data_IF_649641123163
#
_entry.id   IF_649641123163
#
_cell.length_a   1.000
_cell.length_b   1.000
_cell.length_c   1.000
_cell.angle_alpha   90.00
_cell.angle_beta   90.00
_cell.angle_gamma   90.00
#
_symmetry.space_group_name_H-M   'P 1'
#
loop_
_entity.id
_entity.type
_entity.pdbx_description
1 polymer ?
#
# COMPACT_ATOMS: atom_id res chain seq x y z
N UNK A 1 9.18 -0.97 12.23
CA UNK A 1 10.11 -2.08 10.95
C UNK A 1 10.89 -0.89 10.43
N UNK A 2 11.99 -1.15 9.60
CA UNK A 2 12.99 -0.15 9.34
C UNK A 2 12.67 -0.30 7.54
N UNK A 3 12.07 1.39 7.36
CA UNK A 3 10.79 1.83 6.20
C UNK A 3 12.04 2.48 4.97
N UNK A 4 13.29 2.81 5.18
CA UNK A 4 14.65 3.58 4.73
C UNK A 4 15.63 2.79 5.56
N UNK A 5 16.50 2.00 4.16
CA UNK A 5 17.82 1.86 3.56
C UNK A 5 18.51 2.72 3.43
N UNK A 6 19.33 3.49 3.60
CA UNK A 6 20.37 4.05 2.78
C UNK A 6 21.83 3.69 2.84
N UNK A 7 21.87 2.43 3.27
CA UNK A 7 23.36 1.95 2.74
C UNK A 7 23.18 0.07 3.14
N UNK A 8 23.84 -0.39 2.00
CA UNK A 8 23.86 -1.75 2.13
C UNK A 8 25.11 -2.04 1.88
N UNK A 9 25.51 -3.65 2.40
CA UNK A 9 26.54 -3.98 2.25
C UNK A 9 26.54 -5.57 1.91
N UNK A 10 27.01 -5.98 0.57
CA UNK A 10 27.16 -7.26 -0.10
C UNK A 10 28.26 -7.59 0.14
N UNK A 11 28.68 -8.93 0.80
CA UNK A 11 30.29 -9.90 0.74
C UNK A 11 29.54 -10.97 -0.10
N UNK A 12 30.22 -11.17 -1.72
CA UNK A 12 30.24 -12.21 -2.03
C UNK A 12 30.71 -13.62 -1.44
N UNK A 13 30.67 -15.05 -2.66
CA UNK A 13 31.34 -16.05 -2.05
C UNK A 13 32.62 -16.51 -1.95
N UNK A 14 33.03 -15.26 -3.30
CA UNK A 14 34.66 -15.03 -3.09
C UNK A 14 35.43 -14.01 -2.02
N UNK A 15 34.35 -13.76 -1.07
CA UNK A 15 34.54 -12.27 -0.20
C UNK A 15 34.63 -11.02 -0.49
N UNK A 16 34.66 -10.44 -1.80
CA UNK A 16 34.81 -9.02 -2.18
C UNK A 16 33.44 -8.74 -2.11
N UNK A 17 33.60 -7.28 -1.37
CA UNK A 17 32.75 -6.77 -0.73
C UNK A 17 32.45 -5.25 -1.51
N UNK A 18 30.49 -5.12 -1.32
CA UNK A 18 31.00 -3.73 -2.33
C UNK A 18 29.67 -3.09 -1.82
N UNK A 19 29.70 -2.26 -1.39
CA UNK A 19 29.15 -0.80 -0.72
C UNK A 19 28.26 -0.66 -1.69
N UNK A 20 26.75 0.10 -1.46
CA UNK A 20 26.03 0.71 -1.85
C UNK A 20 25.16 2.04 -1.24
N UNK A 21 25.27 2.85 -1.30
CA UNK A 21 24.81 4.05 -0.62
C UNK A 21 23.57 4.75 -1.81
N UNK A 22 22.23 5.09 -0.85
CA UNK A 22 20.97 5.61 -1.83
C UNK A 22 21.38 7.01 -2.70
N UNK A 23 21.47 7.65 -3.47
CA UNK A 23 21.98 8.98 -4.29
C UNK A 23 21.21 10.14 -3.10
N UNK A 24 20.08 9.91 -2.73
CA UNK A 24 19.42 10.89 -2.39
C UNK A 24 19.45 10.85 -0.66
N UNK A 25 20.90 9.93 0.12
CA UNK A 25 20.83 9.56 1.37
C UNK A 25 22.11 10.63 2.18
N UNK A 26 21.48 11.54 3.25
CA UNK A 26 22.10 13.00 3.80
C UNK A 26 23.29 12.40 4.56
N UNK A 27 23.69 11.07 4.83
CA UNK A 27 24.68 10.86 5.53
C UNK A 27 26.31 10.47 4.87
N UNK A 28 26.76 11.06 6.15
CA UNK A 28 28.14 11.26 5.43
C UNK A 28 28.81 9.86 5.91
N UNK A 29 30.28 9.29 5.19
CA UNK A 29 31.03 8.20 5.34
C UNK A 29 31.22 8.11 6.94
N UNK A 30 31.69 9.34 7.78
CA UNK A 30 31.55 9.01 9.24
C UNK A 30 30.83 8.23 9.83
N UNK A 31 29.21 9.31 9.69
CA UNK A 31 27.99 8.90 10.00
C UNK A 31 27.19 7.08 9.79
N UNK A 32 27.94 6.74 8.41
CA UNK A 32 28.18 5.14 8.16
C UNK A 32 28.74 4.46 9.11
N UNK A 33 30.04 4.50 9.22
CA UNK A 33 30.96 4.27 9.79
C UNK A 33 30.39 3.95 10.86
N UNK A 34 29.80 4.84 12.16
CA UNK A 34 29.57 4.86 13.42
C UNK A 34 27.96 4.79 13.90
N UNK A 35 27.48 3.74 12.75
CA UNK A 35 25.83 3.74 12.76
C UNK A 35 26.02 2.15 13.10
N UNK A 36 25.35 1.79 13.71
CA UNK A 36 24.86 0.45 14.22
C UNK A 36 24.70 -0.58 12.64
N UNK A 37 25.91 -1.26 12.54
CA UNK A 37 25.25 -2.16 10.87
C UNK A 37 24.73 -3.37 11.45
N UNK A 38 23.68 -4.11 11.07
CA UNK A 38 22.89 -5.00 10.99
C UNK A 38 22.96 -5.63 9.80
N UNK A 39 22.90 -7.50 10.11
CA UNK A 39 22.79 -8.01 9.37
C UNK A 39 21.28 -8.21 8.51
N UNK A 40 20.98 -7.89 7.61
CA UNK A 40 19.79 -8.51 6.82
C UNK A 40 19.78 -10.29 6.78
N UNK A 41 18.31 -9.92 8.00
CA UNK A 41 17.43 -10.93 8.03
C UNK A 41 15.92 -11.49 7.21
N UNK A 42 15.25 -11.92 7.39
CA UNK A 42 14.33 -12.93 6.67
C UNK A 42 13.54 -11.82 6.77
N UNK A 43 13.36 -11.18 7.84
CA UNK A 43 12.03 -9.57 8.32
C UNK A 43 12.85 -8.55 7.73
N UNK A 44 13.65 -8.27 7.81
CA UNK A 44 13.90 -7.26 6.52
C UNK A 44 13.11 -6.79 5.53
N UNK A 45 12.60 -8.37 5.18
CA UNK A 45 12.31 -8.10 3.54
C UNK A 45 10.60 -8.97 3.56
N UNK A 46 10.59 -9.91 4.67
CA UNK A 46 9.43 -10.68 4.67
C UNK A 46 8.95 -10.61 6.33
N UNK A 47 8.56 -8.75 6.43
CA UNK A 47 7.72 -9.68 8.15
C UNK A 47 6.69 -9.72 7.55
N UNK A 48 6.00 -10.63 8.85
CA UNK A 48 5.22 -11.36 8.78
C UNK A 48 4.37 -10.52 10.15
N UNK A 49 3.66 -9.71 9.86
CA UNK A 49 2.43 -9.41 11.01
C UNK A 49 1.65 -10.46 11.42
N UNK A 50 1.99 -10.57 12.53
CA UNK A 50 0.73 -11.44 13.10
C UNK A 50 -0.37 -11.28 13.08
N UNK A 51 -0.77 -10.42 13.41
CA UNK A 51 -2.18 -9.67 13.05
C UNK A 51 -2.16 -8.53 11.41
N UNK A 52 -2.54 -8.82 10.30
CA UNK A 52 -2.50 -8.11 9.09
C UNK A 52 -3.39 -7.10 9.38
N UNK A 53 -2.64 -5.29 9.38
CA UNK A 53 -3.35 -4.60 9.48
C UNK A 53 -3.79 -4.02 7.84
N UNK A 54 -4.79 -4.22 7.42
CA UNK A 54 -5.19 -4.21 5.29
C UNK A 54 -5.90 -2.72 5.45
N UNK A 55 -5.09 -2.14 4.40
CA UNK A 55 -5.08 -0.84 4.02
C UNK A 55 -6.94 -0.90 3.54
N UNK A 56 -7.85 0.13 3.91
CA UNK A 56 -8.83 0.89 3.48
C UNK A 56 -9.43 0.13 2.33
N UNK A 57 -8.44 0.56 1.31
CA UNK A 57 -9.12 -0.07 -0.49
C UNK A 57 -9.04 -1.04 -0.65
N UNK A 58 -7.89 -2.01 0.06
CA UNK A 58 -7.97 -4.00 0.16
C UNK A 58 -9.49 -4.25 0.76
N UNK A 59 -9.32 -3.86 2.12
CA UNK A 59 -9.94 -4.13 3.10
C UNK A 59 -11.89 -4.40 2.04
N UNK A 60 -12.45 -2.93 1.86
CA UNK A 60 -13.24 -2.38 1.32
C UNK A 60 -13.39 -3.52 -0.37
N UNK A 61 -12.33 -3.44 -0.97
CA UNK A 61 -12.60 -4.28 -2.01
C UNK A 61 -13.14 -5.52 -1.72
N UNK A 62 -12.67 -6.40 -0.47
CA UNK A 62 -12.62 -7.52 -0.11
C UNK A 62 -14.01 -7.79 -0.04
N UNK A 63 -14.61 -6.54 1.08
CA UNK A 63 -15.87 -6.53 1.21
C UNK A 63 -16.77 -6.68 0.22
N UNK A 64 -16.66 -5.88 -0.71
CA UNK A 64 -17.83 -5.81 -1.94
C UNK A 64 -17.81 -6.56 -3.07
N UNK A 65 -16.55 -7.51 -3.11
CA UNK A 65 -16.24 -8.87 -3.54
C UNK A 65 -17.44 -9.59 -3.11
N UNK A 66 -17.12 -9.94 -1.49
CA UNK A 66 -18.09 -10.88 -1.10
C UNK A 66 -19.06 -10.36 -0.55
N UNK A 67 -19.93 -9.51 -1.60
CA UNK A 67 -21.57 -8.52 -1.48
C UNK A 67 -21.71 -8.47 -0.25
N UNK A 68 -20.97 -8.46 1.26
CA UNK A 68 -21.10 -7.64 1.97
C UNK A 68 -21.53 -6.11 2.33
N UNK A 69 -20.98 -5.45 1.67
CA UNK A 69 -21.08 -4.34 1.04
C UNK A 69 -22.12 -4.15 0.11
N UNK A 70 -23.11 -3.57 -0.51
CA UNK A 70 -23.89 -3.59 -1.70
C UNK A 70 -23.30 -2.59 -2.69
N UNK A 71 -22.87 -3.03 -4.03
CA UNK A 71 -21.97 -2.64 -4.95
C UNK A 71 -23.13 -1.70 -6.00
N UNK A 72 -24.35 -1.77 -5.70
CA UNK A 72 -25.22 -0.76 -6.50
C UNK A 72 -24.85 0.66 -6.25
N UNK A 73 -24.82 0.85 -4.49
CA UNK A 73 -24.08 2.20 -3.57
C UNK A 73 -23.39 2.95 -4.24
N UNK A 74 -23.92 4.11 -4.99
CA UNK A 74 -23.23 4.91 -5.79
C UNK A 74 -21.70 5.27 -4.83
N UNK A 75 -20.39 5.24 -5.21
CA UNK A 75 -19.92 5.76 -4.33
C UNK A 75 -19.29 5.41 -3.20
N UNK A 76 -19.58 3.96 -2.80
CA UNK A 76 -19.70 3.08 -1.66
C UNK A 76 -18.09 2.86 -1.09
N UNK A 77 -17.14 3.00 -2.27
CA UNK A 77 -15.83 2.33 -1.58
C UNK A 77 -15.48 3.80 -1.45
N UNK A 78 -15.28 4.63 -2.44
CA UNK A 78 -14.74 5.86 -2.27
C UNK A 78 -14.97 6.85 -0.83
N UNK A 79 -16.10 6.81 -0.95
CA UNK A 79 -16.76 7.15 1.00
C UNK A 79 -16.05 6.07 1.92
N UNK A 80 -16.34 5.17 2.07
CA UNK A 80 -16.30 4.46 2.83
C UNK A 80 -14.32 4.64 2.69
N UNK A 81 -13.67 4.70 2.01
CA UNK A 81 -12.05 4.87 2.21
C UNK A 81 -11.71 5.90 2.93
N UNK A 82 -12.62 7.16 2.74
CA UNK A 82 -12.69 8.41 3.19
C UNK A 82 -12.58 8.33 4.55
N UNK A 83 -13.83 7.59 5.01
CA UNK A 83 -13.85 7.78 6.12
C UNK A 83 -12.91 6.52 7.68
N UNK A 84 -13.14 5.66 6.88
CA UNK A 84 -12.07 4.98 7.15
C UNK A 84 -10.62 5.31 6.92
N UNK A 85 -10.33 6.25 6.58
CA UNK A 85 -9.03 6.76 6.48
C UNK A 85 -8.82 8.23 7.45
N UNK A 86 -10.10 8.50 8.45
CA UNK A 86 -9.84 9.74 9.27
C UNK A 86 -9.07 8.87 10.72
N UNK A 87 -8.18 10.18 11.16
CA UNK A 87 -7.82 9.89 12.49
C UNK A 87 -8.88 10.10 13.58
N UNK A 88 -9.40 8.63 14.08
CA UNK A 88 -10.18 9.59 15.30
C UNK A 88 -9.80 8.82 16.52
N UNK A 89 -10.25 9.64 17.64
CA UNK A 89 -9.26 9.88 18.91
C UNK A 89 -10.04 8.42 19.65
N UNK A 90 -10.87 7.49 19.22
CA UNK A 90 -11.44 6.47 20.20
C UNK A 90 -12.32 5.42 18.96
N UNK A 91 -12.86 4.04 19.24
CA UNK A 91 -12.96 2.80 17.98
C UNK A 91 -14.69 4.06 18.54
N UNK A 92 -15.17 4.67 19.45
CA UNK A 92 -16.36 5.07 19.74
C UNK A 92 -16.71 6.11 18.82
N UNK A 93 -15.81 7.06 18.87
CA UNK A 93 -15.84 8.11 18.04
C UNK A 93 -16.10 8.01 16.20
N UNK A 94 -14.75 6.67 16.12
CA UNK A 94 -14.68 5.92 14.69
C UNK A 94 -16.21 5.68 14.55
N UNK A 95 -16.92 4.88 15.07
CA UNK A 95 -18.06 4.09 15.07
C UNK A 95 -18.96 5.30 14.46
N UNK A 96 -19.61 6.48 15.56
CA UNK A 96 -20.31 7.46 15.42
C UNK A 96 -20.00 8.30 14.05
N UNK A 97 -18.51 8.92 13.88
CA UNK A 97 -18.19 9.84 12.60
C UNK A 97 -18.77 8.89 11.00
N UNK A 98 -18.32 7.34 11.42
CA UNK A 98 -18.53 6.58 9.98
C UNK A 98 -20.16 6.11 9.67
N UNK A 99 -20.82 6.66 11.09
CA UNK A 99 -22.22 6.25 10.66
C UNK A 99 -22.76 7.95 10.06
N UNK A 100 -22.60 8.47 10.81
CA UNK A 100 -23.00 10.03 10.43
C UNK A 100 -22.72 10.53 9.07
N UNK A 101 -21.77 10.21 9.05
CA UNK A 101 -20.91 10.74 7.31
C UNK A 101 -21.64 10.00 6.07
N UNK A 102 -21.43 8.69 6.26
CA UNK A 102 -21.90 7.72 5.00
C UNK A 102 -23.66 7.76 4.90
N UNK A 103 -24.12 8.39 6.63
CA UNK A 103 -25.80 8.68 6.07
C UNK A 103 -25.72 9.88 5.72
N UNK A 104 -25.43 10.74 6.07
CA UNK A 104 -25.25 12.45 5.30
C UNK A 104 -25.24 12.09 4.38
N UNK A 105 -24.49 11.54 3.82
CA UNK A 105 -23.96 11.52 2.24
C UNK A 105 -25.02 10.81 1.01
N UNK A 106 -25.78 9.90 1.74
CA UNK A 106 -26.38 9.22 0.93
C UNK A 106 -28.09 9.99 1.15
N UNK A 107 -28.73 10.82 2.27
CA UNK A 107 -29.65 12.17 2.62
C UNK A 107 -29.21 12.47 1.76
N UNK A 108 -27.97 13.46 1.77
CA UNK A 108 -28.17 14.67 1.41
C UNK A 108 -27.85 14.47 -0.49
N UNK A 109 -27.34 13.81 -1.28
CA UNK A 109 -26.48 13.51 -2.19
C UNK A 109 -27.67 12.39 -3.46
N UNK A 110 -28.10 11.35 -2.30
CA UNK A 110 -29.20 10.52 -3.23
C UNK A 110 -30.07 10.12 -2.54
N UNK A 111 -31.01 11.18 -2.28
CA UNK A 111 -32.60 11.06 -1.33
C UNK A 111 -33.56 10.20 -2.03
N UNK A 112 -33.96 10.35 -3.59
CA UNK A 112 -34.47 9.70 -3.99
C UNK A 112 -33.99 8.09 -4.28
N UNK A 113 -32.92 7.83 -3.89
CA UNK A 113 -32.14 6.10 -3.70
C UNK A 113 -32.43 6.15 -1.90
N UNK A 114 -31.93 6.71 -1.06
CA UNK A 114 -31.93 6.36 0.23
C UNK A 114 -33.53 6.06 0.60
N UNK A 115 -34.31 6.74 0.51
CA UNK A 115 -35.80 6.30 0.73
C UNK A 115 -36.03 4.87 0.40
N UNK A 116 -35.26 4.28 -0.75
CA UNK A 116 -35.77 2.90 -1.38
C UNK A 116 -34.94 1.55 -0.86
N UNK A 117 -33.48 2.27 -0.24
CA UNK A 117 -32.22 1.43 -0.12
C UNK A 117 -31.70 1.97 1.16
N UNK A 118 -32.78 1.88 2.55
CA UNK A 118 -32.20 2.52 3.31
C UNK A 118 -31.68 1.46 4.16
N UNK A 119 -32.09 -0.17 4.25
CA UNK A 119 -31.75 -0.81 4.89
C UNK A 119 -30.34 -1.14 4.43
N UNK A 120 -30.27 -1.60 2.87
CA UNK A 120 -28.22 -1.35 2.56
C UNK A 120 -27.78 -0.51 2.83
N UNK A 121 -28.07 0.84 2.75
CA UNK A 121 -27.13 2.31 3.61
C UNK A 121 -26.83 1.50 5.05
N UNK A 122 -27.57 1.40 5.72
CA UNK A 122 -27.00 0.67 6.96
C UNK A 122 -26.46 -0.47 7.03
N UNK A 123 -26.76 -1.37 6.43
CA UNK A 123 -25.80 -2.34 5.87
C UNK A 123 -24.53 -1.90 5.52
N UNK A 124 -24.24 -1.45 4.74
CA UNK A 124 -22.75 -0.99 4.54
C UNK A 124 -22.63 0.18 5.49
N UNK A 125 -22.89 1.09 6.21
CA UNK A 125 -22.37 1.69 7.67
C UNK A 125 -21.61 0.53 8.96
N UNK A 126 -22.78 -0.32 8.25
CA UNK A 126 -22.63 -1.81 9.44
C UNK A 126 -21.16 -2.46 9.29
N UNK A 127 -21.04 -2.89 7.77
CA UNK A 127 -20.39 -3.26 7.61
C UNK A 127 -18.99 -2.64 7.52
N UNK A 128 -18.71 -1.12 7.77
CA UNK A 128 -17.46 -0.10 7.01
C UNK A 128 -17.11 0.24 9.27
N UNK A 129 -18.28 -0.10 9.79
CA UNK A 129 -17.47 0.16 11.26
C UNK A 129 -16.73 -0.91 11.34
N UNK A 130 -17.84 -2.28 11.38
CA UNK A 130 -17.08 -3.60 11.70
C UNK A 130 -15.50 -3.51 10.89
N UNK A 131 -15.24 -3.01 9.74
CA UNK A 131 -13.94 -3.22 8.95
C UNK A 131 -12.94 -2.34 9.97
N UNK A 132 -13.38 -1.07 10.70
CA UNK A 132 -12.73 -0.24 11.63
C UNK A 132 -12.06 -1.06 12.42
N UNK A 133 -13.17 -1.74 13.09
CA UNK A 133 -13.03 -2.35 14.37
C UNK A 133 -12.15 -3.64 14.98
N UNK A 134 -12.05 -4.39 13.63
CA UNK A 134 -11.22 -5.43 13.09
C UNK A 134 -9.54 -5.50 12.41
N UNK A 135 -9.43 -3.67 12.58
CA UNK A 135 -8.15 -3.48 11.15
C UNK A 135 -7.68 -1.86 12.04
N UNK A 136 -8.06 -1.34 12.39
CA UNK A 136 -8.09 -0.14 12.53
C UNK A 136 -8.10 0.02 14.51
N UNK A 137 -7.02 0.43 15.18
CA UNK A 137 -7.32 0.61 16.42
C UNK A 137 -6.27 1.89 17.28
N UNK A 138 -7.60 3.40 16.99
CA UNK A 138 -7.32 4.49 17.14
C UNK A 138 -6.40 4.58 18.54
N UNK A 139 -6.94 3.75 19.80
CA UNK A 139 -6.39 3.81 21.48
C UNK A 139 -4.81 3.36 21.70
N UNK A 140 -4.76 2.41 20.33
CA UNK A 140 -3.47 1.80 20.50
C UNK A 140 -2.31 2.40 19.46
N UNK A 141 -2.54 3.71 18.62
CA UNK A 141 -2.28 3.90 17.58
C UNK A 141 -1.78 2.75 15.97
N UNK A 142 -2.37 1.85 16.30
CA UNK A 142 -2.08 0.65 15.40
C UNK A 142 -2.74 0.71 14.00
N UNK A 143 -2.40 0.53 12.42
CA UNK A 143 -2.99 0.41 11.69
C UNK A 143 -2.17 0.21 10.87
N UNK A 144 -2.78 0.36 9.47
CA UNK A 144 -1.97 0.42 7.67
C UNK A 144 -1.06 0.82 7.88
N UNK A 145 -0.88 2.06 8.46
CA UNK A 145 0.36 2.84 8.12
C UNK A 145 1.30 2.85 8.92
N UNK A 146 1.21 2.49 10.39
CA UNK A 146 2.20 2.08 11.15
C UNK A 146 2.87 0.93 11.38
N UNK A 147 1.89 -0.16 10.16
CA UNK A 147 1.85 -1.75 10.20
C UNK A 147 2.15 -2.06 8.71
N UNK A 148 3.49 -1.51 8.71
CA UNK A 148 3.59 -1.91 6.57
C UNK A 148 3.53 -3.14 6.07
N UNK A 149 2.98 -3.75 5.23
CA UNK A 149 3.88 -4.78 4.94
C UNK A 149 4.46 -5.34 3.97
N UNK A 150 5.70 -5.89 3.81
CA UNK A 150 6.97 -5.47 2.91
C UNK A 150 6.60 -7.01 1.74
N UNK A 151 5.88 -7.46 1.40
CA UNK A 151 6.04 -8.52 0.86
C UNK A 151 5.43 -7.77 -0.90
N UNK A 152 5.20 -7.08 -0.80
CA UNK A 152 4.78 -6.12 -2.40
C UNK A 152 4.99 -4.93 -2.16
N UNK A 153 4.60 -4.20 -3.49
CA UNK A 153 5.10 -2.44 -3.75
C UNK A 153 4.31 -1.62 -3.82
N UNK A 154 2.78 -2.32 -3.33
CA UNK A 154 1.60 -1.01 -4.07
C UNK A 154 1.20 -0.49 -3.21
N UNK A 155 1.01 -0.78 -1.99
CA UNK A 155 0.93 0.50 -0.77
C UNK A 155 2.25 0.46 0.26
N UNK A 156 3.44 0.12 -0.05
CA UNK A 156 4.79 0.24 0.65
C UNK A 156 5.81 -0.08 0.02
N UNK A 157 7.02 0.45 0.22
CA UNK A 157 7.64 0.45 -0.33
C UNK A 157 8.39 -1.02 -0.44
N UNK A 158 8.15 -2.11 -0.02
CA UNK A 158 8.21 -3.30 -0.16
C UNK A 158 10.12 -4.24 -0.29
N UNK A 159 10.16 -4.31 -1.16
CA UNK A 159 11.70 -4.77 -1.93
C UNK A 159 12.22 -3.13 -2.21
N UNK A 160 11.84 -2.12 -2.85
CA UNK A 160 11.99 -1.17 -3.46
C UNK A 160 12.86 -0.11 -1.93
N UNK A 161 12.87 -0.52 -0.96
CA UNK A 161 13.62 0.54 0.14
C UNK A 161 14.83 -0.13 -0.29
N UNK A 162 15.20 -0.89 -1.19
CA UNK A 162 16.89 -1.63 -1.68
C UNK A 162 16.52 -1.56 -3.16
N UNK A 163 15.52 -1.89 -3.59
CA UNK A 163 15.87 -2.23 -5.33
C UNK A 163 14.65 -1.04 -6.00
N UNK A 164 15.73 0.10 -5.43
CA UNK A 164 14.86 1.79 -5.81
C UNK A 164 15.87 1.77 -7.56
N UNK A 165 16.82 1.13 -7.55
CA UNK A 165 17.73 1.88 -8.53
C UNK A 165 18.91 3.23 -8.04
N UNK A 166 18.31 3.49 -6.93
CA UNK A 166 18.99 4.47 -6.66
C UNK A 166 20.33 4.21 -5.47
N UNK A 167 20.19 2.63 -5.48
CA UNK A 167 21.52 2.58 -4.66
C UNK A 167 22.85 2.31 -5.12
N UNK A 168 23.66 2.92 -5.43
CA UNK A 168 24.76 3.39 -5.92
C UNK A 168 26.29 2.89 -5.40
N UNK A 169 27.02 1.90 -6.06
CA UNK A 169 28.40 1.69 -5.19
C UNK A 169 29.77 3.04 -5.44
N UNK A 170 30.56 3.01 -4.97
CA UNK A 170 31.88 3.52 -5.18
C UNK A 170 32.15 3.42 -7.22
N UNK A 171 32.16 2.01 -7.61
CA UNK A 171 32.42 1.81 -8.78
C UNK A 171 31.51 1.67 -9.93
N UNK A 172 29.87 2.57 -9.98
CA UNK A 172 28.75 2.88 -10.35
C UNK A 172 27.82 1.55 -10.70
N UNK A 173 28.08 0.82 -9.70
CA UNK A 173 27.36 -0.66 -10.05
C UNK A 173 25.84 0.00 -9.16
N UNK A 174 24.57 -0.60 -9.59
CA UNK A 174 23.80 -0.30 -8.85
C UNK A 174 22.63 -1.19 -8.44
N UNK A 175 22.26 -1.11 -7.75
CA UNK A 175 20.65 -2.08 -6.69
C UNK A 175 19.70 -2.14 -7.87
N UNK A 176 19.49 -3.05 -8.88
CA UNK A 176 18.44 -3.25 -9.82
C UNK A 176 17.40 -2.71 -9.44
N UNK A 177 16.19 -2.00 -9.91
CA UNK A 177 15.05 -1.96 -10.11
C UNK A 177 14.02 -2.88 -11.20
N UNK A 178 14.29 -3.61 -11.62
CA UNK A 178 14.18 -4.42 -12.86
C UNK A 178 13.01 -5.58 -12.35
N UNK A 179 11.67 -5.50 -13.32
CA UNK A 179 10.56 -5.55 -12.28
C UNK A 179 10.75 -7.77 -12.28
N UNK A 180 11.17 -8.12 -13.45
CA UNK A 180 11.97 -9.87 -12.98
C UNK A 180 12.69 -9.89 -12.26
N UNK A 181 12.93 -9.15 -11.25
CA UNK A 181 14.01 -9.73 -10.43
C UNK A 181 13.09 -10.07 -9.09
N UNK A 182 11.64 -10.18 -9.30
CA UNK A 182 10.91 -10.18 -8.12
C UNK A 182 9.43 -10.83 -8.82
N UNK A 183 9.20 -10.82 -10.43
CA UNK A 183 7.83 -11.03 -10.72
C UNK A 183 8.17 -12.00 -12.22
N UNK A 184 7.66 -13.03 -12.53
CA UNK A 184 7.59 -13.96 -13.91
C UNK A 184 6.69 -13.16 -14.60
N UNK A 185 6.38 -12.43 -15.25
CA UNK A 185 4.83 -11.57 -16.51
C UNK A 185 4.97 -13.41 -17.06
N UNK A 186 3.65 -13.73 -16.94
CA UNK A 186 2.95 -14.80 -17.75
C UNK A 186 1.88 -14.14 -18.85
N UNK A 187 2.08 -12.60 -18.76
CA UNK A 187 1.13 -11.80 -19.83
C UNK A 187 0.42 -10.75 -19.09
N UNK A 188 0.49 -9.62 -19.97
CA UNK A 188 0.05 -8.42 -19.55
C UNK A 188 -1.31 -7.64 -20.57
N UNK A 189 -2.43 -7.96 -20.18
CA UNK A 189 -3.73 -7.98 -20.56
C UNK A 189 -4.63 -6.73 -19.77
N UNK A 190 -4.69 -5.57 -20.67
CA UNK A 190 -6.29 -4.76 -19.89
C UNK A 190 -7.40 -5.19 -20.90
N UNK A 191 -8.39 -5.97 -20.29
CA UNK A 191 -9.72 -6.20 -20.77
C UNK A 191 -9.46 -8.04 -21.78
N UNK A 192 -10.50 -8.49 -22.69
CA UNK A 192 -10.95 -9.88 -22.45
C UNK A 192 -10.36 -10.30 -24.73
N UNK A 193 -9.56 -11.16 -24.24
CA UNK A 193 -9.07 -12.52 -25.25
C UNK A 193 -7.74 -12.29 -25.72
N UNK A 194 -6.93 -14.00 -25.69
CA UNK A 194 -6.09 -14.00 -25.38
C UNK A 194 -5.08 -14.22 -26.68
N UNK A 195 -3.55 -14.32 -26.83
CA UNK A 195 -2.80 -15.50 -26.53
C UNK A 195 -1.15 -14.66 -26.43
N UNK A 196 -0.89 -15.06 -25.34
CA UNK A 196 0.59 -15.63 -24.85
C UNK A 196 2.16 -14.82 -25.94
N UNK A 197 2.32 -13.76 -25.61
CA UNK A 197 3.72 -13.76 -25.96
C UNK A 197 4.58 -13.47 -24.75
N UNK A 198 5.84 -14.13 -24.65
CA UNK A 198 6.39 -14.33 -23.73
C UNK A 198 7.85 -13.15 -23.32
N UNK A 199 7.31 -11.96 -23.78
CA UNK A 199 8.08 -10.58 -23.69
C UNK A 199 6.68 -9.56 -23.67
N UNK A 200 6.41 -8.93 -22.48
CA UNK A 200 5.24 -7.91 -22.32
C UNK A 200 5.94 -6.88 -22.81
N UNK A 201 5.05 -5.66 -22.94
CA UNK A 201 5.32 -4.59 -22.58
C UNK A 201 5.54 -4.24 -21.64
N UNK A 202 6.40 -2.71 -21.42
CA UNK A 202 6.00 -2.42 -19.85
C UNK A 202 4.60 -2.16 -19.53
N UNK A 203 5.08 -2.40 -18.24
CA UNK A 203 3.62 -2.06 -17.07
C UNK A 203 3.01 -0.46 -17.58
N UNK A 204 1.79 -0.26 -18.22
CA UNK A 204 0.57 0.72 -18.30
C UNK A 204 0.13 1.39 -17.03
N UNK A 205 0.04 2.20 -16.12
CA UNK A 205 -0.53 2.69 -15.73
C UNK A 205 -2.34 2.47 -15.68
N UNK A 206 -3.32 1.87 -14.91
CA UNK A 206 -4.68 1.91 -15.49
C UNK A 206 -5.42 3.28 -15.63
N UNK A 207 -4.40 4.38 -15.55
CA UNK A 207 -4.75 6.10 -15.27
C UNK A 207 -3.88 6.03 -16.14
N UNK A 208 -3.75 7.99 -16.93
CA UNK A 208 -2.76 8.44 -17.77
C UNK A 208 -2.72 9.45 -16.49
N UNK A 209 -1.52 8.87 -16.18
CA UNK A 209 -0.82 9.66 -15.33
C UNK A 209 0.62 10.40 -15.86
N UNK A 210 0.62 10.69 -17.13
CA UNK A 210 2.22 11.02 -17.99
C UNK A 210 3.13 10.12 -18.04
N UNK A 211 4.22 10.57 -18.15
CA UNK A 211 5.14 10.08 -17.81
C UNK A 211 5.91 10.47 -16.14
N UNK A 212 5.62 9.37 -15.30
CA UNK A 212 5.66 9.19 -14.45
C UNK A 212 6.34 7.44 -14.23
N UNK A 213 7.21 7.24 -15.21
CA UNK A 213 7.88 5.79 -15.11
C UNK A 213 8.99 5.39 -13.72
N UNK A 214 9.21 6.83 -13.06
CA UNK A 214 10.59 7.31 -11.98
C UNK A 214 9.76 6.83 -11.08
N UNK A 215 7.99 7.16 -10.48
CA UNK A 215 7.79 7.16 -9.19
C UNK A 215 7.36 5.58 -9.01
N UNK A 216 7.42 5.75 -7.31
CA UNK A 216 6.91 4.28 -7.12
C UNK A 216 5.20 4.49 -6.76
N UNK A 217 4.57 2.99 -6.74
CA UNK A 217 3.41 3.44 -6.65
C UNK A 217 3.02 3.44 -5.48
N UNK A 218 3.54 3.13 -4.10
CA UNK A 218 3.66 3.47 -2.92
C UNK A 218 3.34 5.21 -2.59
N UNK A 219 3.94 5.94 -3.27
CA UNK A 219 3.87 7.01 -2.85
C UNK A 219 2.58 7.82 -3.68
N UNK A 220 1.44 7.26 -4.20
CA UNK A 220 0.19 8.33 -4.49
C UNK A 220 -1.18 7.08 -3.98
N UNK A 221 -0.57 5.61 -4.23
CA UNK A 221 -1.46 4.26 -3.02
C UNK A 221 -0.99 4.18 -1.75
N UNK A 222 -1.56 4.92 -1.27
CA UNK A 222 -1.41 4.62 0.56
C UNK A 222 -2.55 3.60 0.87
N UNK A 223 -3.08 3.27 0.30
CA UNK A 223 -4.37 2.56 0.84
C UNK A 223 -5.37 3.51 1.36
N UNK A 224 -5.38 4.67 1.59
CA UNK A 224 -6.77 5.31 2.37
C UNK A 224 -7.16 6.06 0.71
N UNK A 225 -7.61 7.23 0.60
CA UNK A 225 -7.91 7.84 -0.68
C UNK A 225 -6.86 8.17 -1.03
N UNK A 226 -7.11 8.17 -2.78
CA UNK A 226 -5.92 8.45 -3.92
C UNK A 226 -5.42 10.23 -3.64
N UNK A 227 -4.57 10.49 -3.94
CA UNK A 227 -4.01 11.42 -3.84
C UNK A 227 -5.60 12.51 -5.16
#
# INVERSE_FOLDING_TARGET
MRQQIPWVRVKDTQGRVTEYVAKDATLTPEQIARAAKRRMDCMDCHNRPSHVFQPPDRALDDALLARRIDPSLPFIKARAVDVLSKQYPSTAAAREGIATELDRFYLSEYPALYSRTLEAVKAAITEVQRLYESNIFPEMKVDWRTHPNNIGHFYYAGCFRCHDGQHVSSEGKVIRKDCEICHTFVGQEEGARPMVEITGPPFRHPVDIGDLAAVTCSDCHTGGPGP
#
